data_IF_243676497351
#
_entry.id   IF_243676497351
#
_cell.length_a   1.000
_cell.length_b   1.000
_cell.length_c   1.000
_cell.angle_alpha   90.00
_cell.angle_beta   90.00
_cell.angle_gamma   90.00
#
_symmetry.space_group_name_H-M   'P 1'
#
loop_
_entity.id
_entity.type
_entity.pdbx_description
1 polymer ?
#
# COMPACT_ATOMS: atom_id res chain seq x y z
N UNK A 1 -0.14 -7.06 -3.68
CA UNK A 1 -1.12 -7.83 -4.13
C UNK A 1 -1.57 -8.35 -2.09
N UNK A 2 -2.95 -7.43 -1.89
CA UNK A 2 -3.34 -7.43 -0.44
C UNK A 2 -4.45 -8.78 -0.42
N UNK A 3 -3.85 -9.52 0.87
CA UNK A 3 -4.64 -10.82 1.64
C UNK A 3 -5.09 -10.42 2.58
N UNK A 4 -6.25 -10.73 2.02
CA UNK A 4 -7.75 -10.44 3.35
C UNK A 4 -8.17 -12.01 3.69
N UNK A 5 -8.67 -12.31 4.77
CA UNK A 5 -10.00 -13.15 5.13
C UNK A 5 -11.05 -12.49 5.21
N UNK A 6 -11.97 -13.58 4.70
CA UNK A 6 -13.73 -13.58 4.49
C UNK A 6 -14.37 -12.79 5.15
N UNK A 7 -13.81 -13.00 6.70
CA UNK A 7 -14.58 -12.05 7.20
C UNK A 7 -14.09 -10.46 7.47
N UNK A 8 -12.82 -10.34 7.29
CA UNK A 8 -12.15 -9.09 6.87
C UNK A 8 -13.15 -8.36 5.31
N UNK A 9 -13.70 -9.31 4.39
CA UNK A 9 -14.38 -8.72 3.10
C UNK A 9 -15.28 -8.09 3.81
N UNK A 10 -16.07 -8.89 4.23
CA UNK A 10 -17.53 -8.87 4.98
C UNK A 10 -17.61 -7.36 5.76
N UNK A 11 -16.69 -6.72 6.18
CA UNK A 11 -16.50 -5.64 7.12
C UNK A 11 -16.05 -4.47 5.75
N UNK A 12 -15.78 -4.96 4.98
CA UNK A 12 -15.28 -3.78 3.71
C UNK A 12 -16.62 -3.30 2.42
N UNK A 13 -18.18 -3.82 2.93
CA UNK A 13 -19.25 -3.13 2.54
C UNK A 13 -19.31 -3.74 1.10
N UNK A 14 -18.13 -3.95 0.30
CA UNK A 14 -17.97 -4.25 -1.51
C UNK A 14 -17.18 -2.96 -1.93
N UNK A 15 -16.61 -2.22 -0.93
CA UNK A 15 -15.77 -1.33 -1.59
C UNK A 15 -14.73 -1.01 -2.26
N UNK A 16 -14.18 -2.61 -2.11
CA UNK A 16 -13.17 -3.09 -2.71
C UNK A 16 -13.23 -4.44 -3.80
N UNK A 17 -13.24 -4.46 -5.00
CA UNK A 17 -13.18 -6.06 -5.65
C UNK A 17 -11.83 -6.27 -5.26
N UNK A 18 -12.23 -7.83 -5.07
CA UNK A 18 -11.55 -8.87 -4.98
C UNK A 18 -11.62 -10.28 -5.80
N UNK A 19 -10.75 -10.90 -5.45
CA UNK A 19 -10.21 -12.30 -6.39
C UNK A 19 -10.02 -13.16 -5.36
N UNK A 20 -10.28 -14.72 -5.55
CA UNK A 20 -10.13 -15.75 -4.44
C UNK A 20 -7.89 -15.65 -4.45
N UNK A 21 -8.36 -15.78 -3.16
CA UNK A 21 -6.45 -16.14 -2.91
C UNK A 21 -6.16 -17.06 -2.59
N UNK A 22 -7.11 -18.29 -3.04
CA UNK A 22 -6.29 -19.82 -2.25
C UNK A 22 -5.21 -19.76 -1.45
N UNK A 23 -5.35 -18.94 -0.28
CA UNK A 23 -4.52 -19.45 0.91
C UNK A 23 -4.26 -20.27 1.61
N UNK A 24 -5.54 -21.56 1.44
CA UNK A 24 -5.27 -22.85 1.89
C UNK A 24 -4.48 -23.65 1.61
N UNK A 25 -3.84 -23.14 0.09
CA UNK A 25 -2.97 -24.20 -1.33
C UNK A 25 -1.52 -23.91 -0.38
N UNK A 26 -1.49 -22.31 0.19
CA UNK A 26 0.07 -21.98 0.55
C UNK A 26 0.36 -22.19 1.94
N UNK A 27 -0.56 -22.29 2.92
CA UNK A 27 -0.49 -22.37 4.48
C UNK A 27 -1.29 -23.51 4.93
N UNK A 28 -0.95 -24.09 5.51
CA UNK A 28 -1.56 -25.02 6.74
C UNK A 28 -2.31 -24.56 7.37
N UNK A 29 -2.11 -23.69 8.43
CA UNK A 29 -3.09 -23.21 9.29
C UNK A 29 -4.68 -22.77 8.72
N UNK A 30 -4.27 -21.74 7.64
CA UNK A 30 -5.48 -21.33 6.76
C UNK A 30 -6.31 -22.69 6.20
N UNK A 31 -5.39 -23.42 5.70
CA UNK A 31 -6.28 -25.24 5.29
C UNK A 31 -7.07 -25.69 6.66
N UNK A 32 -6.63 -25.68 7.45
CA UNK A 32 -6.96 -26.64 8.69
C UNK A 32 -8.04 -25.99 9.47
N UNK A 33 -8.02 -24.44 9.71
CA UNK A 33 -9.42 -24.09 9.87
C UNK A 33 -10.35 -23.34 9.04
N UNK A 34 -9.78 -24.03 7.68
CA UNK A 34 -10.98 -23.58 6.39
C UNK A 34 -11.18 -22.24 6.33
N UNK A 35 -10.23 -21.27 6.29
CA UNK A 35 -10.19 -20.36 6.33
C UNK A 35 -9.98 -19.62 4.87
N UNK A 36 -10.99 -19.01 4.33
CA UNK A 36 -11.35 -18.56 3.35
C UNK A 36 -10.76 -17.10 2.82
N UNK A 37 -9.85 -17.28 1.73
CA UNK A 37 -8.56 -15.39 1.51
C UNK A 37 -9.31 -15.24 0.46
N UNK A 38 -9.20 -14.16 -0.03
CA UNK A 38 -9.43 -12.98 -0.95
C UNK A 38 -7.91 -12.05 -1.19
N UNK A 39 -8.19 -11.98 -2.63
CA UNK A 39 -6.96 -10.70 -2.78
C UNK A 39 -7.88 -9.41 -3.51
N UNK A 40 -7.30 -8.38 -2.45
CA UNK A 40 -7.72 -7.30 -3.11
C UNK A 40 -7.23 -6.46 -4.51
N UNK A 41 -7.78 -6.29 -5.37
CA UNK A 41 -7.81 -6.25 -6.79
C UNK A 41 -7.14 -4.69 -6.66
N UNK A 42 -5.86 -3.97 -7.54
CA UNK A 42 -5.68 -2.79 -7.27
C UNK A 42 -6.70 -1.89 -8.23
N UNK A 43 -6.98 -1.10 -7.32
CA UNK A 43 -8.04 0.10 -8.54
C UNK A 43 -7.31 0.60 -9.86
N UNK A 44 -7.58 0.82 -11.24
CA UNK A 44 -7.76 1.52 -12.26
C UNK A 44 -6.65 2.54 -11.99
N UNK A 45 -5.50 2.26 -12.42
CA UNK A 45 -4.07 3.52 -12.30
C UNK A 45 -4.60 4.82 -12.63
N UNK A 46 -6.27 4.98 -13.16
CA UNK A 46 -6.41 6.89 -13.19
C UNK A 46 -6.83 7.20 -11.93
N UNK A 47 -7.29 6.25 -11.30
CA UNK A 47 -7.64 7.25 -9.23
C UNK A 47 -6.36 6.97 -8.53
N UNK A 48 -4.66 6.17 -8.97
CA UNK A 48 -3.93 6.34 -7.97
C UNK A 48 -3.07 7.55 -8.49
N UNK A 49 -3.52 8.22 -9.67
CA UNK A 49 -3.04 8.98 -10.54
C UNK A 49 -2.87 10.67 -9.62
N UNK A 50 -2.07 10.86 -9.15
CA UNK A 50 -2.18 12.79 -8.03
C UNK A 50 -2.10 13.46 -8.89
N UNK A 51 -3.45 14.48 -8.79
CA UNK A 51 -4.40 15.19 -9.75
C UNK A 51 -2.73 16.04 -10.50
N UNK A 52 -2.94 16.45 -11.39
CA UNK A 52 -2.19 17.07 -12.43
C UNK A 52 -1.46 18.68 -11.68
N UNK A 53 -2.33 19.19 -10.91
CA UNK A 53 -2.03 20.17 -9.80
C UNK A 53 -1.02 19.98 -8.96
N UNK A 54 -0.57 18.89 -8.44
CA UNK A 54 0.78 18.07 -7.50
C UNK A 54 1.73 17.57 -8.68
N UNK A 55 1.72 17.32 -9.89
CA UNK A 55 3.38 16.48 -10.75
C UNK A 55 3.61 18.07 -10.98
N UNK A 56 2.85 19.26 -11.09
CA UNK A 56 3.68 20.00 -11.99
C UNK A 56 4.72 21.18 -11.07
N UNK A 57 4.45 20.77 -9.82
CA UNK A 57 5.66 21.63 -8.78
C UNK A 57 7.10 20.36 -8.70
N UNK A 58 7.20 19.27 -9.47
CA UNK A 58 8.36 18.49 -9.64
C UNK A 58 8.92 18.88 -10.75
N UNK A 59 8.37 19.51 -11.83
CA UNK A 59 9.55 19.70 -13.23
C UNK A 59 10.36 21.08 -12.86
N UNK A 60 10.52 21.65 -11.63
CA UNK A 60 11.40 23.30 -11.56
C UNK A 60 11.79 22.94 -10.40
N UNK A 61 12.37 22.15 -9.68
CA UNK A 61 13.79 22.02 -9.07
C UNK A 61 15.00 21.24 -10.18
N UNK A 62 15.13 22.22 -10.87
CA UNK A 62 16.70 21.70 -11.26
C UNK A 62 17.87 22.59 -10.60
N UNK A 63 17.91 21.91 -9.11
CA UNK A 63 18.97 22.07 -8.46
C UNK A 63 19.32 21.68 -6.96
N UNK A 64 19.52 20.30 -7.30
CA UNK A 64 20.41 19.59 -6.28
C UNK A 64 20.94 18.13 -6.66
N UNK A 65 21.86 17.70 -6.81
CA UNK A 65 23.07 16.54 -6.32
C UNK A 65 22.64 15.08 -7.02
N UNK A 66 23.68 14.72 -8.09
CA UNK A 66 24.29 13.33 -7.79
C UNK A 66 24.74 13.40 -6.48
N UNK A 67 24.28 11.89 -6.05
CA UNK A 67 25.21 11.59 -4.33
C UNK A 67 24.42 9.76 -4.38
N UNK A 68 25.40 9.26 -4.21
CA UNK A 68 25.64 7.97 -3.73
C UNK A 68 23.90 7.93 -2.59
N UNK A 69 23.80 6.12 -2.72
CA UNK A 69 22.97 6.02 -1.80
C UNK A 69 23.28 6.43 -0.41
N UNK A 70 22.54 7.43 -0.29
CA UNK A 70 22.23 7.35 1.63
C UNK A 70 21.61 8.98 2.40
N UNK A 71 20.40 8.66 2.34
CA UNK A 71 19.73 9.73 3.26
C UNK A 71 18.43 10.10 3.29
N UNK A 72 17.43 8.72 4.27
CA UNK A 72 16.20 8.92 4.24
C UNK A 72 15.34 9.87 4.71
N UNK A 73 14.84 11.01 3.64
CA UNK A 73 13.75 11.75 3.82
C UNK A 73 12.57 11.99 4.16
N UNK A 74 12.03 11.13 5.23
CA UNK A 74 10.17 10.63 5.28
C UNK A 74 10.22 9.32 4.46
N UNK A 75 10.97 8.16 4.52
CA UNK A 75 10.53 6.97 4.33
C UNK A 75 10.72 5.77 5.38
N UNK A 76 9.58 5.35 4.98
CA UNK A 76 9.41 4.21 5.69
C UNK A 76 10.11 3.35 6.15
N UNK A 77 10.77 3.30 7.58
CA UNK A 77 11.65 1.57 7.90
C UNK A 77 10.82 1.20 9.11
N UNK A 78 11.84 -0.03 9.14
CA UNK A 78 11.17 -0.69 10.02
C UNK A 78 11.46 -0.62 11.37
N UNK A 79 12.82 0.53 11.70
CA UNK A 79 12.94 1.06 12.55
C UNK A 79 12.27 2.15 12.90
N UNK A 80 11.64 2.70 12.24
CA UNK A 80 10.47 4.23 12.37
C UNK A 80 9.40 4.20 11.71
N UNK A 81 8.58 3.13 11.88
CA UNK A 81 7.10 2.91 11.43
C UNK A 81 6.55 4.36 10.96
N UNK A 82 5.87 5.08 10.26
CA UNK A 82 5.32 5.92 10.13
C UNK A 82 5.75 7.16 10.99
N UNK A 83 7.22 7.33 10.73
CA UNK A 83 8.11 8.83 11.09
C UNK A 83 7.14 9.81 10.00
N UNK A 84 6.75 9.78 9.00
CA UNK A 84 6.13 10.60 8.08
C UNK A 84 5.38 11.69 8.53
N UNK A 85 4.62 10.62 9.57
CA UNK A 85 2.82 11.03 9.40
C UNK A 85 3.06 11.93 10.66
N UNK A 86 3.84 11.94 11.84
CA UNK A 86 3.76 12.53 12.97
C UNK A 86 4.34 14.01 12.87
N UNK A 87 5.05 14.21 11.76
CA UNK A 87 5.90 15.70 11.84
C UNK A 87 5.33 16.83 11.08
N UNK A 88 4.47 17.66 10.99
CA UNK A 88 4.72 19.04 10.64
C UNK A 88 3.79 19.36 11.53
N UNK A 89 2.89 19.45 12.88
CA UNK A 89 2.44 20.70 13.46
C UNK A 89 3.58 21.86 13.85
N UNK A 90 2.96 22.97 13.40
CA UNK A 90 3.03 24.49 13.12
C UNK A 90 4.24 24.67 14.50
#
# INVERSE_FOLDING_TARGET
RIHISKAALDCLNGDYEVEEGHGKDRNDFLRRHNIETFLIKQPEESLLTLPEDIMRDSTNQSDHRTSNTSFTEGTWSPELPFHNIVGKQN
#
